data_IF_427396211016
#
_entry.id   IF_427396211016
#
_cell.length_a   1.000
_cell.length_b   1.000
_cell.length_c   1.000
_cell.angle_alpha   90.00
_cell.angle_beta   90.00
_cell.angle_gamma   90.00
#
_symmetry.space_group_name_H-M   'P 1'
#
loop_
_entity.id
_entity.type
_entity.pdbx_description
1 polymer ?
#
# COMPACT_ATOMS: atom_id res chain seq x y z
N UNK A 1 -9.02 -32.80 -5.88
CA UNK A 1 -9.45 -31.01 -5.55
C UNK A 1 -7.80 -29.84 -5.64
N UNK A 2 -7.80 -30.06 -6.39
CA UNK A 2 -6.17 -28.87 -6.04
C UNK A 2 -6.91 -27.58 -6.40
N UNK A 3 -6.58 -26.64 -5.53
CA UNK A 3 -6.69 -25.19 -5.61
C UNK A 3 -4.97 -24.73 -6.21
N UNK A 4 -5.29 -24.18 -7.82
CA UNK A 4 -4.75 -23.49 -8.30
C UNK A 4 -4.05 -22.28 -7.93
N UNK A 5 -3.12 -21.97 -6.52
CA UNK A 5 -2.79 -20.42 -6.34
C UNK A 5 -2.00 -20.06 -7.61
N UNK A 6 -2.69 -19.49 -8.66
CA UNK A 6 -1.76 -18.91 -9.45
C UNK A 6 -0.86 -17.62 -9.06
N UNK A 7 0.64 -18.16 -9.21
CA UNK A 7 1.71 -16.76 -8.45
C UNK A 7 1.37 -16.36 -9.87
N UNK A 8 1.30 -14.71 -9.57
CA UNK A 8 1.02 -13.76 -10.07
C UNK A 8 2.72 -13.32 -9.88
N UNK A 9 3.25 -13.58 -11.79
CA UNK A 9 4.73 -12.98 -11.39
C UNK A 9 4.47 -11.64 -11.84
N UNK A 10 5.26 -10.31 -10.56
CA UNK A 10 5.19 -9.30 -10.57
C UNK A 10 6.73 -9.40 -11.23
N UNK A 11 5.92 -8.27 -12.82
CA UNK A 11 7.20 -7.66 -13.42
C UNK A 11 7.63 -6.69 -13.20
N UNK A 12 9.41 -6.59 -13.50
CA UNK A 12 10.00 -5.62 -12.61
C UNK A 12 9.44 -4.07 -13.11
N UNK A 13 9.12 -3.35 -12.36
CA UNK A 13 8.54 -1.99 -12.94
C UNK A 13 9.84 -1.16 -12.80
N UNK A 14 10.23 -1.05 -14.23
CA UNK A 14 11.44 0.37 -14.16
C UNK A 14 10.67 1.92 -13.88
N UNK A 15 11.10 2.03 -12.61
CA UNK A 15 10.56 3.29 -12.04
C UNK A 15 11.26 4.53 -12.86
N UNK A 16 10.56 5.21 -13.17
CA UNK A 16 10.89 6.51 -14.15
C UNK A 16 10.84 8.13 -12.72
N UNK A 17 12.09 8.45 -12.74
CA UNK A 17 12.47 9.32 -12.29
C UNK A 17 11.24 10.76 -12.59
N UNK A 18 10.66 10.78 -13.21
CA UNK A 18 9.93 11.82 -14.12
C UNK A 18 8.73 11.23 -13.50
N UNK A 19 8.04 10.66 -12.76
CA UNK A 19 6.71 10.59 -11.64
C UNK A 19 6.94 11.25 -10.45
N UNK A 20 8.39 11.27 -9.73
CA UNK A 20 8.16 11.63 -8.49
C UNK A 20 8.30 13.19 -8.32
N UNK A 21 7.14 13.61 -7.07
CA UNK A 21 6.83 15.56 -6.94
C UNK A 21 7.68 15.60 -5.96
N UNK A 22 8.72 16.71 -6.25
CA UNK A 22 9.43 17.62 -5.58
C UNK A 22 9.00 17.54 -3.99
N UNK A 23 7.94 17.90 -4.19
CA UNK A 23 6.98 18.23 -2.61
C UNK A 23 7.08 16.76 -1.87
N UNK A 24 6.33 15.79 -2.37
CA UNK A 24 6.82 14.57 -1.60
C UNK A 24 7.31 13.95 -1.27
N UNK A 25 8.71 13.86 -1.93
CA UNK A 25 9.98 13.39 -1.69
C UNK A 25 10.45 14.13 -1.11
N UNK A 26 10.95 15.54 -0.67
CA UNK A 26 11.12 16.36 0.27
C UNK A 26 10.70 16.19 1.85
N UNK A 27 9.13 16.17 1.73
CA UNK A 27 8.46 15.65 2.75
C UNK A 27 8.49 14.32 3.19
N UNK A 28 9.04 13.24 2.89
CA UNK A 28 9.39 11.82 2.89
C UNK A 28 10.73 11.73 3.52
N UNK A 29 11.64 12.31 2.97
CA UNK A 29 13.01 12.68 3.29
C UNK A 29 13.32 13.23 4.52
N UNK A 30 12.16 14.19 4.87
CA UNK A 30 12.30 15.08 6.03
C UNK A 30 11.39 13.94 7.47
N UNK A 31 10.00 13.33 6.25
CA UNK A 31 9.03 12.44 7.14
C UNK A 31 9.49 11.27 7.10
N UNK A 32 10.22 10.10 7.56
CA UNK A 32 10.52 8.66 7.12
C UNK A 32 8.79 8.15 7.66
N UNK A 33 8.29 7.82 7.36
CA UNK A 33 6.76 6.95 7.45
C UNK A 33 7.07 5.84 7.98
N UNK A 34 8.34 5.25 8.23
CA UNK A 34 8.95 3.91 8.77
C UNK A 34 8.78 2.66 7.48
N UNK A 35 8.15 2.71 6.72
CA UNK A 35 7.92 1.40 5.89
C UNK A 35 9.31 1.87 5.01
N UNK A 36 10.43 2.46 5.04
CA UNK A 36 11.71 2.55 4.82
C UNK A 36 12.78 1.14 5.20
N UNK A 37 12.30 1.27 6.66
CA UNK A 37 13.34 0.62 7.27
C UNK A 37 12.14 -0.78 8.06
N UNK A 38 10.99 -1.16 8.00
CA UNK A 38 9.97 -1.99 9.02
C UNK A 38 9.48 -2.73 7.58
N UNK A 39 10.41 -4.15 7.48
CA UNK A 39 9.55 -5.08 6.60
C UNK A 39 8.79 -6.00 6.34
N UNK A 40 8.18 -5.44 8.01
CA UNK A 40 6.71 -6.90 8.43
C UNK A 40 5.30 -6.82 8.05
N UNK A 41 4.68 -7.78 8.14
CA UNK A 41 3.45 -7.63 7.37
C UNK A 41 2.48 -7.33 9.01
N UNK A 42 3.68 -7.26 10.16
CA UNK A 42 2.70 -6.35 11.31
C UNK A 42 2.80 -5.22 11.40
N UNK A 43 3.51 -4.22 10.55
CA UNK A 43 3.47 -3.43 10.56
C UNK A 43 1.99 -2.35 9.52
N UNK A 44 2.46 -3.25 8.44
CA UNK A 44 0.90 -3.07 7.89
C UNK A 44 -0.63 -3.31 8.61
N UNK A 45 -0.23 -4.44 9.61
CA UNK A 45 -1.64 -4.93 10.36
C UNK A 45 -2.24 -3.81 11.15
N UNK A 46 -0.54 -3.02 11.65
CA UNK A 46 -1.05 -1.94 13.15
C UNK A 46 -1.93 -1.00 12.06
N UNK A 47 -1.22 -0.52 11.13
CA UNK A 47 -1.65 0.38 9.61
C UNK A 47 -3.50 0.34 9.50
N UNK A 48 -3.70 -0.92 9.19
CA UNK A 48 -5.32 -1.28 9.03
C UNK A 48 -6.14 -1.30 10.29
N UNK A 49 -5.32 -1.48 11.91
CA UNK A 49 -6.36 -1.30 12.87
C UNK A 49 -6.26 -0.33 13.21
N UNK A 50 -5.50 0.95 13.19
CA UNK A 50 -5.21 2.44 13.42
C UNK A 50 -6.26 2.99 12.39
N UNK A 51 -6.31 3.06 11.18
CA UNK A 51 -6.87 3.43 10.04
C UNK A 51 -8.23 2.41 9.87
N UNK A 52 -8.45 1.62 10.46
CA UNK A 52 -9.75 1.04 10.01
C UNK A 52 -10.01 0.47 8.88
N UNK A 53 -8.84 0.04 7.98
CA UNK A 53 -8.57 -0.77 6.24
C UNK A 53 -9.57 -1.41 6.42
N UNK A 54 -10.53 -1.40 5.59
CA UNK A 54 -11.87 -2.50 5.26
C UNK A 54 -11.43 -2.83 3.86
N UNK A 55 -11.36 -3.99 3.06
CA UNK A 55 -11.12 -3.96 1.74
C UNK A 55 -12.31 -4.36 1.10
N UNK A 56 -12.26 -3.16 0.05
CA UNK A 56 -13.73 -3.28 -0.94
C UNK A 56 -13.74 -4.60 -1.66
N UNK A 57 -12.47 -5.44 -1.96
CA UNK A 57 -12.32 -6.24 -3.17
C UNK A 57 -12.85 -7.64 -2.61
N UNK A 58 -14.16 -8.50 -3.34
CA UNK A 58 -14.58 -9.54 -3.26
C UNK A 58 -14.05 -10.49 -3.36
N UNK A 59 -12.53 -10.35 -3.30
CA UNK A 59 -11.82 -11.37 -2.96
C UNK A 59 -11.27 -11.57 -1.75
N UNK A 60 -11.15 -10.47 -0.87
CA UNK A 60 -11.11 -10.47 0.43
C UNK A 60 -12.24 -10.82 1.25
N UNK A 61 -13.91 -10.62 0.49
CA UNK A 61 -15.26 -10.84 0.76
C UNK A 61 -15.26 -9.65 2.09
N UNK A 62 -14.53 -8.21 1.44
CA UNK A 62 -14.62 -7.86 2.83
C UNK A 62 -14.03 -8.41 3.87
N UNK A 63 -13.66 -8.85 4.40
CA UNK A 63 -12.62 -9.07 5.27
C UNK A 63 -11.24 -9.20 5.90
N UNK A 64 -11.66 -7.87 6.57
CA UNK A 64 -9.85 -7.74 7.35
C UNK A 64 -8.93 -8.77 8.18
N UNK A 65 -9.84 -9.74 8.35
CA UNK A 65 -9.14 -10.72 9.31
C UNK A 65 -8.64 -11.29 8.26
N UNK A 66 -9.15 -12.33 7.31
CA UNK A 66 -8.40 -12.34 6.05
C UNK A 66 -7.16 -11.85 5.24
N UNK A 67 -7.43 -10.63 4.67
CA UNK A 67 -6.57 -9.52 4.39
C UNK A 67 -5.18 -9.88 5.21
N UNK A 68 -5.20 -9.82 7.04
CA UNK A 68 -4.59 -9.94 7.91
C UNK A 68 -3.72 -11.09 7.68
N UNK A 69 -4.16 -12.39 7.64
CA UNK A 69 -3.71 -13.65 7.13
C UNK A 69 -2.77 -13.59 6.28
N UNK A 70 -3.22 -13.09 5.01
CA UNK A 70 -3.01 -12.90 3.73
C UNK A 70 -1.48 -12.06 3.78
N UNK A 71 -1.17 -11.30 4.52
CA UNK A 71 -0.27 -10.18 5.00
C UNK A 71 0.51 -11.08 5.54
N UNK A 72 0.57 -11.76 6.65
CA UNK A 72 1.46 -12.76 7.33
C UNK A 72 1.93 -14.18 6.67
N UNK A 73 1.43 -14.55 5.45
CA UNK A 73 1.63 -15.52 4.68
C UNK A 73 2.50 -15.13 3.75
N UNK A 74 2.67 -13.94 3.42
CA UNK A 74 3.43 -12.88 2.47
C UNK A 74 4.99 -13.17 2.29
N UNK A 75 6.08 -13.73 1.55
CA UNK A 75 6.89 -13.60 1.33
C UNK A 75 7.65 -12.85 1.75
N UNK A 76 8.90 -12.68 2.37
CA UNK A 76 9.79 -11.68 2.40
C UNK A 76 10.01 -10.07 1.47
N UNK A 77 10.26 -11.34 0.07
CA UNK A 77 10.30 -10.70 -1.21
C UNK A 77 9.48 -9.79 -1.85
N UNK A 78 7.95 -10.99 -1.17
CA UNK A 78 6.69 -10.01 -1.70
C UNK A 78 6.63 -8.38 -0.79
N UNK A 79 6.70 -8.69 0.36
CA UNK A 79 6.77 -7.60 1.79
C UNK A 79 7.62 -6.07 1.33
N UNK A 80 9.04 -6.80 0.82
CA UNK A 80 9.72 -5.63 0.33
C UNK A 80 9.41 -4.86 -0.91
N UNK A 81 8.65 -6.11 -1.61
CA UNK A 81 8.22 -5.32 -2.88
C UNK A 81 6.81 -4.24 -2.56
N UNK A 82 6.39 -4.60 -2.19
CA UNK A 82 5.06 -3.54 -1.46
C UNK A 82 5.80 -2.71 -0.91
N UNK A 83 6.58 -2.47 -0.17
CA UNK A 83 7.12 -1.32 0.70
C UNK A 83 7.70 -0.25 -0.53
N UNK A 84 8.64 -0.98 -1.61
CA UNK A 84 9.21 -0.34 -2.25
C UNK A 84 7.88 0.14 -3.16
N UNK A 85 6.79 -0.07 -3.66
CA UNK A 85 5.89 0.34 -4.24
C UNK A 85 5.67 1.76 -3.89
N UNK A 86 4.95 0.89 -2.16
CA UNK A 86 4.51 2.09 -1.35
C UNK A 86 5.08 3.40 -1.23
N UNK A 87 6.37 3.31 -1.01
CA UNK A 87 7.39 4.67 -0.87
C UNK A 87 7.34 5.38 -2.47
N UNK A 88 7.62 4.54 -3.37
CA UNK A 88 7.46 4.91 -4.53
C UNK A 88 6.31 6.04 -5.10
N UNK A 89 5.08 5.29 -4.69
CA UNK A 89 4.08 5.61 -5.31
C UNK A 89 3.71 7.16 -4.37
N UNK A 90 3.62 6.72 -3.07
CA UNK A 90 3.75 7.97 -1.93
C UNK A 90 4.21 9.09 -2.22
N UNK A 91 5.48 9.60 -3.28
CA UNK A 91 5.95 9.84 -3.77
C UNK A 91 5.78 10.53 -4.87
N UNK A 92 4.86 10.31 -5.68
CA UNK A 92 4.62 10.48 -6.60
C UNK A 92 3.70 11.68 -7.05
N UNK A 93 3.78 12.68 -8.52
CA UNK A 93 2.52 13.79 -8.42
C UNK A 93 0.95 13.60 -8.49
N UNK A 94 0.97 11.48 -8.08
CA UNK A 94 -0.07 10.92 -7.92
C UNK A 94 -0.83 11.14 -6.22
N UNK A 95 0.14 11.43 -5.65
CA UNK A 95 0.02 11.17 -4.11
C UNK A 95 -1.66 12.30 -4.15
N UNK A 96 -1.76 13.35 -4.51
CA UNK A 96 -3.42 14.03 -3.99
C UNK A 96 -4.54 12.81 -4.51
N UNK A 97 -3.99 12.26 -5.78
CA UNK A 97 -5.11 11.55 -6.49
C UNK A 97 -5.36 10.48 -5.33
N UNK A 98 -4.50 9.78 -5.12
CA UNK A 98 -4.51 8.72 -4.40
C UNK A 98 -5.18 9.20 -2.96
N UNK A 99 -5.04 10.23 -2.45
CA UNK A 99 -5.61 10.74 -0.90
C UNK A 99 -7.40 10.43 -1.22
N UNK A 100 -7.39 11.38 -2.31
CA UNK A 100 -9.15 11.56 -3.11
C UNK A 100 -9.86 9.72 -3.06
N UNK A 101 -8.65 9.22 -3.75
CA UNK A 101 -9.23 7.72 -4.07
C UNK A 101 -9.69 6.90 -2.91
N UNK A 102 -8.69 7.07 -1.95
CA UNK A 102 -8.41 6.08 -0.67
C UNK A 102 -10.02 6.60 0.14
N UNK A 103 -10.23 7.92 0.15
CA UNK A 103 -11.35 8.11 0.87
C UNK A 103 -12.88 8.20 0.22
N UNK A 104 -12.84 7.52 -1.21
CA UNK A 104 -13.98 7.58 -1.92
C UNK A 104 -14.23 5.92 -1.56
N UNK A 105 -13.62 5.23 -1.25
CA UNK A 105 -13.59 3.39 -0.98
C UNK A 105 -13.42 3.24 -0.10
N UNK A 106 -12.52 4.16 0.96
CA UNK A 106 -12.05 3.32 2.43
C UNK A 106 -12.77 4.30 3.66
N UNK A 107 -12.80 4.09 4.97
CA UNK A 107 -12.90 5.32 5.97
C UNK A 107 -12.11 6.44 5.87
N UNK A 108 -13.18 7.41 6.18
CA UNK A 108 -12.14 8.74 5.71
C UNK A 108 -11.33 9.31 6.33
N UNK A 109 -10.14 9.73 6.00
CA UNK A 109 -9.08 9.71 7.10
C UNK A 109 -8.36 11.38 6.59
N UNK A 110 -8.19 12.06 7.63
CA UNK A 110 -7.71 13.36 7.68
C UNK A 110 -6.65 13.09 6.82
N UNK A 111 -5.82 14.68 6.05
CA UNK A 111 -5.04 14.91 5.59
C UNK A 111 -3.65 14.79 6.37
N UNK A 112 -3.02 14.43 6.94
CA UNK A 112 -2.27 14.58 8.25
C UNK A 112 -2.31 13.13 8.27
N UNK A 113 -2.91 12.30 8.80
CA UNK A 113 -2.98 10.88 9.08
C UNK A 113 -3.04 10.47 7.37
N UNK A 114 -3.30 10.86 6.79
CA UNK A 114 -3.08 10.09 5.27
C UNK A 114 -1.48 10.43 4.65
N UNK A 115 -1.33 11.95 4.74
CA UNK A 115 0.56 11.93 4.41
C UNK A 115 1.27 11.01 5.45
N UNK A 116 0.92 11.29 6.42
CA UNK A 116 2.03 10.37 7.13
C UNK A 116 1.75 8.31 6.92
N UNK A 117 0.71 7.77 6.67
CA UNK A 117 0.45 6.54 6.42
C UNK A 117 0.70 6.43 4.83
N UNK A 118 0.59 7.48 4.21
CA UNK A 118 0.30 6.68 2.38
C UNK A 118 1.06 5.72 1.98
N UNK A 119 2.05 5.54 2.34
CA UNK A 119 3.18 4.50 1.57
C UNK A 119 2.56 2.92 2.24
N UNK A 120 2.46 2.98 3.23
CA UNK A 120 1.79 1.63 3.95
C UNK A 120 0.30 1.23 2.81
N UNK A 121 -0.70 2.87 3.10
CA UNK A 121 -2.17 2.47 2.38
C UNK A 121 -2.01 2.44 1.01
N UNK A 122 -0.76 2.79 0.50
CA UNK A 122 -1.14 2.47 -1.22
C UNK A 122 -0.64 0.86 -1.51
N UNK A 123 0.32 0.20 -0.66
CA UNK A 123 0.34 -0.89 -0.50
C UNK A 123 -1.25 -1.59 -0.35
N UNK A 124 -1.48 -1.57 0.74
CA UNK A 124 -2.99 -1.93 0.75
C UNK A 124 -3.76 -1.93 -0.60
N UNK A 125 -3.97 -0.29 -0.75
CA UNK A 125 -4.55 -0.48 -1.58
C UNK A 125 -4.55 -1.22 -3.26
N UNK A 126 -3.70 -1.49 -3.39
CA UNK A 126 -2.77 -2.28 -4.65
C UNK A 126 -3.14 -3.91 -4.04
N UNK A 127 -2.66 -4.31 -2.98
CA UNK A 127 -3.43 -5.77 -2.62
C UNK A 127 -4.99 -6.40 -2.83
N UNK A 128 -5.81 -5.02 -1.89
CA UNK A 128 -7.28 -4.50 -2.18
C UNK A 128 -7.53 -4.61 -3.51
N UNK A 129 -6.61 -4.28 -4.76
CA UNK A 129 -6.80 -4.42 -6.21
C UNK A 129 -7.45 -3.29 -7.03
N UNK A 130 -7.54 -2.31 -5.70
CA UNK A 130 -7.90 -0.91 -6.44
C UNK A 130 -7.27 -0.01 -7.04
N UNK A 131 -5.65 -0.03 -6.92
CA UNK A 131 -4.89 0.26 -7.46
C UNK A 131 -4.18 -0.81 -8.50
N UNK A 132 -4.15 -0.90 -9.74
CA UNK A 132 -3.32 -1.63 -10.54
C UNK A 132 -2.51 -0.95 -11.31
N UNK A 133 -1.14 -0.71 -11.27
CA UNK A 133 -0.24 -0.28 -11.77
C UNK A 133 0.04 -1.52 -12.82
N UNK A 134 0.67 -0.96 -14.48
CA UNK A 134 0.86 -1.94 -15.57
C UNK A 134 2.24 -1.33 -15.65
#
# INVERSE_FOLDING_TARGET
MFLAISFILFGSNTFSQFTIDPKWNKYYDENPSGIEEHHQATDFIKVIEYTEFTPSNKQFQNSVSLLKKCLLMLSQNALNQMMVDGDYYSRSYKHEDYYYLYNTYYKTLSRETWDRLCPYLISLMMIDGLLKFN
#
